data_IF_635003768154
#
_entry.id   IF_635003768154
#
_cell.length_a   1.000
_cell.length_b   1.000
_cell.length_c   1.000
_cell.angle_alpha   90.00
_cell.angle_beta   90.00
_cell.angle_gamma   90.00
#
_symmetry.space_group_name_H-M   'P 1'
#
loop_
_entity.id
_entity.type
_entity.pdbx_description
1 polymer ?
#
# COMPACT_ATOMS: atom_id res chain seq x y z
N UNK A 1 -20.39 -2.18 -19.19
CA UNK A 1 -20.42 -1.62 -17.40
C UNK A 1 -19.37 -0.61 -17.96
N UNK A 2 -19.69 0.75 -17.57
CA UNK A 2 -18.76 2.31 -17.35
C UNK A 2 -18.17 1.47 -15.97
N UNK A 3 -16.26 1.06 -15.78
CA UNK A 3 -16.00 0.65 -14.52
C UNK A 3 -16.12 2.09 -13.45
N UNK A 4 -16.41 2.32 -12.30
CA UNK A 4 -16.69 3.39 -11.84
C UNK A 4 -15.16 3.45 -10.81
N UNK A 5 -15.03 4.61 -10.99
CA UNK A 5 -13.13 5.22 -10.59
C UNK A 5 -13.46 5.15 -9.00
N UNK A 6 -12.35 4.64 -8.52
CA UNK A 6 -12.63 4.14 -6.79
C UNK A 6 -10.83 5.45 -6.25
N UNK A 7 -12.29 6.25 -5.56
CA UNK A 7 -11.28 7.57 -5.24
C UNK A 7 -10.31 6.55 -3.69
N UNK A 8 -9.10 7.17 -3.89
CA UNK A 8 -8.06 6.68 -2.19
C UNK A 8 -7.76 7.88 -1.49
N UNK A 9 -7.27 8.34 -0.47
CA UNK A 9 -6.94 9.20 0.21
C UNK A 9 -5.27 8.97 0.64
N UNK A 10 -4.40 9.71 0.20
CA UNK A 10 -3.28 9.38 0.58
C UNK A 10 -2.80 9.79 1.72
N UNK A 11 -3.37 9.89 2.95
CA UNK A 11 -2.94 11.07 4.38
C UNK A 11 -2.89 9.72 5.17
N UNK A 12 -2.32 10.56 6.43
CA UNK A 12 -1.92 9.62 7.81
C UNK A 12 -2.80 10.76 8.87
N UNK A 13 -3.33 11.88 8.90
CA UNK A 13 -3.47 12.46 10.06
C UNK A 13 -4.84 12.39 9.96
N UNK A 14 -5.08 11.53 11.32
CA UNK A 14 -6.53 11.30 12.06
C UNK A 14 -7.74 11.71 12.10
N UNK A 15 -7.59 13.58 12.06
CA UNK A 15 -8.51 14.40 11.65
C UNK A 15 -9.06 13.95 10.58
N UNK A 16 -8.37 14.56 9.59
CA UNK A 16 -8.46 14.63 8.14
C UNK A 16 -9.05 12.75 7.34
N UNK A 17 -8.71 11.70 8.35
CA UNK A 17 -9.37 10.54 7.74
C UNK A 17 -10.14 10.40 8.30
N UNK A 18 -10.60 11.04 9.38
CA UNK A 18 -12.11 10.76 10.13
C UNK A 18 -12.94 11.64 9.27
N UNK A 19 -12.67 12.90 8.64
CA UNK A 19 -13.53 13.86 8.04
C UNK A 19 -13.74 13.17 6.62
N UNK A 20 -12.86 12.76 5.85
CA UNK A 20 -12.86 11.98 4.67
C UNK A 20 -13.20 10.24 4.57
N UNK A 21 -13.19 9.65 5.77
CA UNK A 21 -13.84 8.77 5.92
C UNK A 21 -15.60 8.57 5.78
N UNK A 22 -15.77 9.32 6.11
CA UNK A 22 -17.82 9.93 5.96
C UNK A 22 -18.07 9.78 4.46
N UNK A 23 -17.23 10.79 3.45
CA UNK A 23 -17.58 10.72 2.07
C UNK A 23 -17.88 9.18 1.51
N UNK A 24 -18.85 9.15 0.96
CA UNK A 24 -19.05 7.69 0.30
C UNK A 24 -18.45 7.66 -1.11
N UNK A 25 -17.81 8.92 -1.75
CA UNK A 25 -16.86 8.86 -2.45
C UNK A 25 -15.19 7.82 -2.40
N UNK A 26 -14.63 8.06 -1.31
CA UNK A 26 -13.57 7.97 -0.72
C UNK A 26 -13.98 6.36 -0.49
N UNK A 27 -12.97 5.42 -1.33
CA UNK A 27 -13.28 3.62 -1.17
C UNK A 27 -11.85 3.26 -0.83
N UNK A 28 -10.70 4.14 0.10
CA UNK A 28 -9.30 3.47 1.26
C UNK A 28 -8.90 4.38 1.33
N UNK A 29 -7.68 4.21 2.20
CA UNK A 29 -7.24 4.79 2.15
C UNK A 29 -5.62 4.80 1.93
N UNK A 30 -4.52 5.39 1.77
CA UNK A 30 -2.92 5.46 1.90
C UNK A 30 -2.49 5.55 2.60
N UNK A 31 -1.25 5.42 3.13
CA UNK A 31 -0.44 5.72 4.18
C UNK A 31 1.26 5.49 4.19
N UNK A 32 2.18 6.16 4.04
CA UNK A 32 3.53 5.55 4.05
C UNK A 32 4.16 6.30 5.74
N UNK A 33 5.72 5.38 6.03
CA UNK A 33 6.10 5.88 7.12
C UNK A 33 6.37 7.48 7.30
N UNK A 34 6.88 8.09 6.39
CA UNK A 34 6.79 9.62 6.57
C UNK A 34 5.49 10.48 6.74
N UNK A 35 4.47 9.96 5.81
CA UNK A 35 3.38 10.81 5.85
C UNK A 35 3.06 10.30 7.82
N UNK A 36 3.23 9.34 8.14
CA UNK A 36 2.64 8.67 9.89
C UNK A 36 3.83 9.85 10.29
N UNK A 37 4.79 9.92 10.11
CA UNK A 37 5.81 11.07 11.09
C UNK A 37 5.44 11.98 11.25
N UNK A 38 5.28 12.64 9.75
CA UNK A 38 4.53 14.02 9.74
C UNK A 38 3.63 14.37 10.44
N UNK A 39 2.34 13.60 10.80
CA UNK A 39 1.19 13.14 11.23
C UNK A 39 1.36 12.79 13.07
N UNK A 40 2.60 12.82 13.65
CA UNK A 40 3.27 13.02 14.83
C UNK A 40 2.99 11.60 15.90
N UNK A 41 2.91 10.17 14.58
CA UNK A 41 3.21 8.94 15.20
C UNK A 41 4.14 8.74 15.99
N UNK A 42 4.83 8.71 16.92
CA UNK A 42 5.46 8.13 17.54
C UNK A 42 5.92 6.52 17.78
N UNK A 43 4.62 5.85 17.24
CA UNK A 43 4.95 4.25 17.19
C UNK A 43 4.13 3.77 16.09
N UNK A 44 4.79 3.39 15.18
CA UNK A 44 4.24 3.09 13.67
C UNK A 44 2.56 1.94 13.89
N UNK A 45 3.30 0.79 14.68
CA UNK A 45 2.13 -0.17 15.43
C UNK A 45 0.71 0.61 15.62
N UNK A 46 1.22 1.40 16.90
CA UNK A 46 0.00 1.80 17.54
C UNK A 46 -0.91 2.38 16.70
N UNK A 47 -0.31 3.71 15.61
CA UNK A 47 -0.53 4.62 14.81
C UNK A 47 -1.74 4.21 13.77
N UNK A 48 -0.93 2.87 13.08
CA UNK A 48 -1.95 2.09 12.54
C UNK A 48 -2.92 1.62 12.70
N UNK A 49 -2.88 1.23 14.16
CA UNK A 49 -4.17 0.66 14.56
C UNK A 49 -5.17 1.75 15.30
N UNK A 50 -4.96 2.69 15.18
CA UNK A 50 -5.37 3.95 15.05
C UNK A 50 -6.53 3.93 14.02
N UNK A 51 -5.79 4.52 12.80
CA UNK A 51 -6.07 4.21 11.36
C UNK A 51 -6.93 3.27 11.16
N UNK A 52 -6.83 1.99 11.40
CA UNK A 52 -7.42 0.74 10.84
C UNK A 52 -9.31 1.00 12.00
N UNK A 53 -8.93 1.50 13.04
CA UNK A 53 -9.89 1.38 14.10
C UNK A 53 -11.26 2.46 13.11
N UNK A 54 -10.59 3.73 12.72
CA UNK A 54 -11.26 4.73 12.25
C UNK A 54 -12.11 4.30 10.58
N UNK A 55 -11.17 3.39 10.16
CA UNK A 55 -11.73 2.92 8.65
C UNK A 55 -11.84 1.36 8.69
N UNK A 56 -12.78 1.21 9.68
CA UNK A 56 -13.50 -0.23 9.67
C UNK A 56 -13.87 -0.90 8.50
N UNK A 57 -14.66 -0.19 7.88
CA UNK A 57 -15.37 -1.08 6.18
C UNK A 57 -14.59 -0.33 5.14
N UNK A 58 -13.28 0.47 5.12
CA UNK A 58 -12.80 0.94 4.32
C UNK A 58 -11.36 0.42 4.02
N UNK A 59 -10.63 0.27 3.20
CA UNK A 59 -9.38 -1.03 2.72
C UNK A 59 -8.17 0.30 3.18
N UNK A 60 -7.22 0.00 4.29
CA UNK A 60 -5.88 0.54 4.68
C UNK A 60 -4.63 0.17 3.95
N UNK A 61 -3.68 0.82 3.02
CA UNK A 61 -2.74 0.33 2.71
C UNK A 61 -1.25 1.16 3.43
N UNK A 62 -0.79 -0.18 4.25
CA UNK A 62 0.16 0.01 5.24
C UNK A 62 1.67 -0.41 4.71
N UNK A 63 2.21 0.77 4.69
CA UNK A 63 4.19 0.32 4.10
C UNK A 63 4.78 -0.25 5.31
N UNK A 64 5.40 -1.66 4.60
CA UNK A 64 7.01 -2.21 5.13
C UNK A 64 7.92 -0.77 4.98
N UNK A 65 8.90 -0.98 6.08
CA UNK A 65 10.01 0.07 5.95
C UNK A 65 11.18 -0.57 5.78
N UNK A 66 11.33 -2.30 6.11
CA UNK A 66 12.52 -3.26 5.97
C UNK A 66 13.14 -2.87 4.30
N UNK A 67 14.65 -3.25 4.49
CA UNK A 67 14.91 -2.91 2.94
C UNK A 67 15.53 -4.17 2.53
N UNK A 68 15.67 -4.99 3.58
CA UNK A 68 16.31 -6.73 3.30
C UNK A 68 15.17 -6.90 3.32
N UNK A 69 15.05 -8.40 2.41
CA UNK A 69 13.95 -9.08 2.11
C UNK A 69 13.30 -9.72 3.23
N UNK A 70 14.13 -10.32 4.17
CA UNK A 70 13.71 -11.21 5.60
C UNK A 70 12.93 -10.18 6.47
N UNK A 71 13.28 -9.31 6.44
CA UNK A 71 12.92 -8.24 7.05
C UNK A 71 11.51 -7.87 6.87
N UNK A 72 11.84 -7.02 5.45
CA UNK A 72 10.37 -6.67 4.96
C UNK A 72 9.30 -8.14 5.21
N UNK A 73 9.67 -9.18 4.45
CA UNK A 73 8.44 -10.22 4.68
C UNK A 73 8.07 -10.64 6.28
N UNK A 74 8.88 -10.02 7.35
CA UNK A 74 8.75 -10.39 8.86
C UNK A 74 7.67 -9.10 8.91
N UNK A 75 8.29 -8.07 8.54
CA UNK A 75 7.25 -6.71 9.12
C UNK A 75 6.00 -6.63 7.62
N UNK A 76 5.72 -7.59 6.67
CA UNK A 76 4.73 -7.92 5.78
C UNK A 76 3.72 -8.78 6.94
N UNK A 77 4.05 -9.82 7.26
CA UNK A 77 3.06 -10.98 8.16
C UNK A 77 2.66 -9.99 9.28
N UNK A 78 3.49 -9.57 10.57
CA UNK A 78 3.87 -8.66 11.48
C UNK A 78 1.94 -7.54 11.02
N UNK A 79 2.59 -6.77 9.87
CA UNK A 79 1.07 -5.56 9.43
C UNK A 79 0.16 -6.18 9.21
N UNK A 80 0.37 -7.21 8.56
CA UNK A 80 -1.05 -7.89 7.80
C UNK A 80 -2.10 -8.24 9.23
N UNK A 81 -1.54 -8.65 10.33
CA UNK A 81 -2.48 -9.24 11.68
C UNK A 81 -2.71 -8.22 12.19
N UNK A 82 -2.53 -6.55 11.79
CA UNK A 82 -3.44 -5.43 12.93
C UNK A 82 -4.83 -5.42 12.41
N UNK A 83 -5.34 -5.96 11.03
CA UNK A 83 -6.45 -5.62 11.28
C UNK A 83 -7.10 -6.16 9.71
N UNK A 84 -8.18 -6.61 9.24
CA UNK A 84 -8.58 -7.62 8.39
C UNK A 84 -9.20 -6.57 7.42
N UNK A 85 -8.74 -5.15 7.81
CA UNK A 85 -8.90 -4.15 6.27
C UNK A 85 -7.83 -3.80 6.01
N UNK A 86 -6.22 -3.98 6.45
CA UNK A 86 -4.99 -3.86 5.93
C UNK A 86 -5.09 -4.65 4.63
N UNK A 87 -4.21 -3.19 3.47
CA UNK A 87 -3.30 -4.07 2.56
C UNK A 87 -1.78 -3.73 2.83
N UNK A 88 -1.23 -4.94 2.78
CA UNK A 88 0.52 -4.55 3.02
C UNK A 88 0.81 -3.66 2.11
N UNK A 89 1.74 -2.97 2.16
CA UNK A 89 2.23 -1.74 0.94
C UNK A 89 3.80 -1.90 0.68
N UNK A 90 4.22 -2.88 -0.46
CA UNK A 90 5.32 -3.72 -0.61
C UNK A 90 5.94 -2.36 -1.92
N UNK A 91 7.40 -2.11 -1.91
CA UNK A 91 7.54 -1.32 -2.87
C UNK A 91 8.31 -2.44 -4.30
N UNK A 92 8.06 -2.00 -5.28
CA UNK A 92 8.24 -3.57 -6.98
C UNK A 92 10.01 -3.53 -6.56
N UNK A 93 10.85 -2.60 -5.83
CA UNK A 93 12.18 -2.85 -5.62
C UNK A 93 12.87 -2.36 -4.27
N UNK A 94 13.61 -2.59 -3.70
CA UNK A 94 14.33 -2.11 -2.64
C UNK A 94 15.34 -0.91 -2.89
N UNK A 95 15.41 -0.43 -1.92
CA UNK A 95 16.61 0.79 -2.15
C UNK A 95 17.42 0.66 -3.38
N UNK A 96 18.17 -0.56 -3.41
CA UNK A 96 18.97 -1.32 -4.14
C UNK A 96 19.12 -1.06 -5.75
N UNK A 97 17.36 -1.20 -5.83
CA UNK A 97 16.87 -1.44 -7.02
C UNK A 97 16.93 -2.76 -7.35
N UNK A 98 16.67 -4.06 -6.20
CA UNK A 98 16.27 -5.02 -6.55
C UNK A 98 14.99 -5.39 -6.86
N UNK A 99 14.62 -6.04 -7.40
CA UNK A 99 13.18 -6.31 -7.53
C UNK A 99 12.56 -7.73 -6.46
N UNK A 100 11.37 -7.03 -5.74
CA UNK A 100 10.90 -7.82 -4.75
C UNK A 100 9.68 -9.26 -4.91
N UNK A 101 9.56 -9.50 -6.45
CA UNK A 101 9.03 -10.46 -7.03
C UNK A 101 8.98 -11.64 -6.04
N UNK A 102 9.81 -11.91 -5.27
CA UNK A 102 9.78 -13.09 -4.64
C UNK A 102 8.82 -12.85 -3.47
N UNK A 103 9.42 -11.88 -2.76
CA UNK A 103 8.71 -11.80 -1.56
C UNK A 103 7.34 -11.19 -1.75
N UNK A 104 6.60 -10.41 -3.13
CA UNK A 104 4.69 -10.39 -3.28
C UNK A 104 4.38 -11.69 -3.66
N UNK A 105 5.00 -12.76 -4.23
CA UNK A 105 4.18 -13.84 -4.51
C UNK A 105 4.25 -14.55 -3.25
N UNK A 106 5.02 -14.75 -2.73
CA UNK A 106 4.89 -15.52 -1.43
C UNK A 106 3.92 -14.88 -0.69
N UNK A 107 3.63 -13.84 -0.10
CA UNK A 107 2.56 -12.98 0.82
C UNK A 107 1.42 -13.25 -0.33
N UNK A 108 1.62 -12.96 -1.56
CA UNK A 108 0.01 -13.24 -2.27
C UNK A 108 -0.30 -14.38 -2.27
N UNK A 109 0.50 -15.79 -2.25
CA UNK A 109 0.05 -17.41 -1.98
C UNK A 109 -0.18 -17.30 -1.01
N UNK A 110 0.04 -16.68 0.19
CA UNK A 110 -0.46 -16.82 1.91
C UNK A 110 -2.06 -16.12 2.19
N UNK A 111 -2.19 -15.27 0.93
CA UNK A 111 -3.63 -15.35 1.09
C UNK A 111 -3.82 -13.44 1.79
N UNK A 112 -2.68 -12.90 1.69
CA UNK A 112 -2.15 -11.40 2.34
C UNK A 112 -2.39 -10.71 1.10
N UNK A 113 -3.51 -9.65 1.23
CA UNK A 113 -3.86 -8.66 0.58
C UNK A 113 -2.88 -7.46 0.50
N UNK A 114 -2.26 -7.37 -0.86
CA UNK A 114 -1.34 -6.42 -0.87
C UNK A 114 -1.89 -4.85 -1.77
N UNK A 115 -0.81 -4.15 -1.50
CA UNK A 115 -0.57 -2.54 -2.12
C UNK A 115 0.80 -2.73 -2.67
N UNK A 116 0.79 -3.46 -4.05
CA UNK A 116 2.52 -2.62 -4.68
C UNK A 116 2.47 -1.61 -5.51
N UNK A 117 3.71 -1.11 -4.94
CA UNK A 117 4.15 0.45 -4.94
C UNK A 117 5.11 0.65 -5.85
N UNK A 118 5.44 1.97 -5.57
CA UNK A 118 6.75 2.60 -6.08
C UNK A 118 6.99 2.04 -7.98
N UNK A 119 6.31 1.67 -8.71
CA UNK A 119 5.85 1.29 -9.95
C UNK A 119 5.78 2.43 -11.13
N UNK A 120 7.06 2.42 -11.59
CA UNK A 120 7.60 3.24 -12.98
C UNK A 120 6.99 3.15 -14.48
N UNK A 121 6.90 1.58 -14.73
CA UNK A 121 6.81 1.39 -16.03
C UNK A 121 6.34 -0.01 -16.33
N UNK A 122 6.00 -0.28 -17.34
CA UNK A 122 4.69 -1.51 -17.79
C UNK A 122 5.18 -2.51 -17.92
N UNK A 123 6.77 -2.39 -18.05
CA UNK A 123 7.88 -3.16 -17.50
C UNK A 123 7.78 -4.49 -15.90
N UNK A 124 7.67 -3.13 -15.51
CA UNK A 124 7.25 -3.64 -13.66
C UNK A 124 6.13 -4.45 -13.53
N UNK A 125 5.12 -3.82 -13.63
CA UNK A 125 3.58 -4.13 -13.62
C UNK A 125 3.54 -5.51 -14.49
N UNK A 126 4.17 -5.47 -15.62
CA UNK A 126 3.91 -6.62 -16.31
C UNK A 126 4.41 -7.96 -15.90
N UNK A 127 5.81 -7.94 -15.01
CA UNK A 127 6.69 -8.88 -14.31
C UNK A 127 5.50 -9.30 -12.91
N UNK A 128 5.27 -7.97 -12.53
CA UNK A 128 4.35 -8.10 -11.11
C UNK A 128 2.83 -9.30 -11.62
N UNK A 129 2.25 -8.81 -12.21
CA UNK A 129 1.16 -9.66 -12.68
C UNK A 129 1.30 -10.81 -13.23
N UNK A 130 2.11 -11.41 -13.35
CA UNK A 130 2.73 -12.65 -13.91
C UNK A 130 3.20 -13.45 -12.59
N UNK A 131 3.01 -12.68 -11.13
CA UNK A 131 3.62 -13.84 -9.94
C UNK A 131 2.58 -13.63 -9.04
N UNK A 132 1.14 -12.83 -9.52
CA UNK A 132 0.04 -13.18 -8.41
C UNK A 132 -1.02 -14.21 -8.66
N UNK A 133 -0.95 -14.57 -7.88
CA UNK A 133 -2.67 -15.04 -7.54
C UNK A 133 -3.79 -14.69 -8.18
N UNK A 134 -4.72 -15.35 -8.92
CA UNK A 134 -6.00 -14.39 -9.44
C UNK A 134 -7.22 -14.31 -7.87
N UNK A 135 -6.70 -15.06 -6.85
CA UNK A 135 -7.43 -15.08 -5.87
C UNK A 135 -7.65 -14.25 -5.04
N UNK A 136 -6.31 -13.67 -4.63
CA UNK A 136 -5.94 -12.63 -3.75
C UNK A 136 -5.80 -11.20 -4.20
N UNK A 137 -7.02 -10.06 -3.62
CA UNK A 137 -7.39 -8.77 -3.74
C UNK A 137 -5.64 -7.92 -3.63
N UNK A 138 -5.43 -7.68 -4.79
CA UNK A 138 -3.80 -6.82 -4.86
C UNK A 138 -3.99 -5.27 -5.44
N UNK A 139 -3.58 -4.56 -5.04
CA UNK A 139 -3.61 -3.26 -5.70
C UNK A 139 -2.09 -2.78 -6.21
N UNK A 140 -1.98 -2.53 -7.60
CA UNK A 140 -0.91 -1.73 -7.98
C UNK A 140 -1.08 -0.42 -8.34
N UNK A 141 0.31 0.00 -7.49
CA UNK A 141 0.18 1.78 -7.39
C UNK A 141 1.21 1.79 -8.75
N UNK A 142 0.95 2.48 -9.51
CA UNK A 142 1.45 3.39 -10.81
C UNK A 142 1.88 4.95 -9.89
N UNK A 143 3.21 5.44 -10.26
CA UNK A 143 3.27 6.53 -9.60
C UNK A 143 3.63 7.82 -11.27
N UNK A 144 2.39 7.79 -11.41
CA UNK A 144 2.00 8.38 -12.05
C UNK A 144 2.87 10.43 -12.65
N UNK A 145 1.94 10.34 -11.62
CA UNK A 145 2.66 11.77 -10.87
C UNK A 145 4.00 12.12 -11.10
N UNK A 146 4.44 10.95 -10.18
CA UNK A 146 6.45 11.63 -10.42
C UNK A 146 6.92 11.07 -11.28
N UNK A 147 6.43 10.50 -12.53
CA UNK A 147 6.49 10.42 -13.97
C UNK A 147 6.93 12.00 -14.66
N UNK A 148 5.49 12.50 -14.38
CA UNK A 148 5.15 14.04 -14.72
C UNK A 148 6.05 15.02 -14.26
N UNK A 149 6.18 14.77 -12.97
CA UNK A 149 7.53 15.46 -12.44
C UNK A 149 9.05 15.40 -12.60
N UNK A 150 9.25 14.46 -13.76
CA UNK A 150 10.47 13.77 -15.05
C UNK A 150 9.96 14.62 -15.97
N UNK A 151 9.30 15.48 -16.17
CA UNK A 151 8.74 15.70 -17.76
C UNK A 151 8.34 14.06 -18.43
N UNK A 152 8.33 13.51 -18.06
CA UNK A 152 7.46 12.07 -18.91
C UNK A 152 5.83 12.22 -18.71
N UNK A 153 5.81 12.00 -20.22
CA UNK A 153 3.99 11.97 -20.15
C UNK A 153 3.77 10.01 -19.34
N UNK A 154 2.95 10.18 -18.14
CA UNK A 154 2.84 9.21 -17.25
C UNK A 154 1.45 8.08 -17.86
#
# INVERSE_FOLDING_TARGET
MKKKIKIFCDIAELSKIRKFNKKKSVKGFTTNPSLMKKAGAKNYEAYSKKILRICKNKPVSLEVFADDFKNMKNQALKINQWGKNVYVKIPVTNSKGIFTGKIIKELNNMNIKLNITAIYSSKQTKRILKLLNKKTKVIISIFAGRAGDTGKDP
#
